data_IF_257572929471
#
_entry.id   IF_257572929471
#
_cell.length_a   1.000
_cell.length_b   1.000
_cell.length_c   1.000
_cell.angle_alpha   90.00
_cell.angle_beta   90.00
_cell.angle_gamma   90.00
#
_symmetry.space_group_name_H-M   'P 1'
#
loop_
_entity.id
_entity.type
_entity.pdbx_description
1 polymer ?
#
# COMPACT_ATOMS: atom_id res chain seq x y z
N UNK A 1 10.42 4.51 10.82
CA UNK A 1 9.68 3.83 9.53
C UNK A 1 10.54 3.04 8.85
N UNK A 2 10.45 2.00 9.30
CA UNK A 2 11.54 0.97 8.20
C UNK A 2 11.16 -0.71 8.03
N UNK A 3 10.97 -0.77 9.61
CA UNK A 3 10.27 -2.18 9.88
C UNK A 3 9.19 -2.57 9.65
N UNK A 4 9.14 -3.86 8.36
CA UNK A 4 8.10 -4.34 8.22
C UNK A 4 7.29 -3.27 6.86
N UNK A 5 7.62 -2.27 6.48
CA UNK A 5 7.50 -1.74 5.00
C UNK A 5 8.08 -2.26 3.70
N UNK A 6 9.23 -2.91 3.85
CA UNK A 6 9.61 -3.53 2.98
C UNK A 6 9.11 -5.36 2.33
N UNK A 7 8.65 -5.85 4.36
CA UNK A 7 8.00 -7.34 3.45
C UNK A 7 6.48 -7.43 3.38
N UNK A 8 5.77 -6.57 3.87
CA UNK A 8 4.53 -5.78 3.28
C UNK A 8 4.16 -5.58 1.52
N UNK A 9 4.70 -5.41 0.98
CA UNK A 9 4.86 -5.32 -0.48
C UNK A 9 5.12 -6.63 -1.28
N UNK A 10 5.61 -7.77 -0.68
CA UNK A 10 5.70 -8.96 -1.42
C UNK A 10 4.57 -10.04 -0.73
N UNK A 11 4.68 -9.95 0.19
CA UNK A 11 3.31 -10.61 1.13
C UNK A 11 1.97 -10.36 0.61
N UNK A 12 1.86 -8.81 -0.11
CA UNK A 12 0.55 -8.68 -0.44
C UNK A 12 0.24 -9.46 -1.54
N UNK A 13 1.28 -8.79 -2.58
CA UNK A 13 1.11 -9.63 -4.26
C UNK A 13 1.31 -11.39 -3.79
N UNK A 14 1.95 -12.38 -3.42
CA UNK A 14 1.71 -13.33 -2.95
C UNK A 14 0.59 -13.81 -2.83
N UNK A 15 0.08 -13.22 -1.77
CA UNK A 15 -1.49 -13.54 -1.24
C UNK A 15 -2.75 -13.19 -2.23
N UNK A 16 -2.36 -12.47 -2.70
CA UNK A 16 -3.40 -11.97 -4.07
C UNK A 16 -3.09 -13.21 -5.41
N UNK A 17 -1.93 -13.10 -5.65
CA UNK A 17 -1.82 -14.25 -6.65
C UNK A 17 -1.97 -16.02 -5.68
N UNK A 18 -1.85 -15.86 -4.83
CA UNK A 18 -2.40 -16.98 -4.20
C UNK A 18 -3.88 -17.14 -4.09
N UNK A 19 -4.65 -16.43 -4.36
CA UNK A 19 -5.78 -16.68 -4.04
C UNK A 19 -7.02 -16.51 -5.25
N UNK A 20 -6.28 -16.59 -6.32
CA UNK A 20 -7.03 -16.86 -8.02
C UNK A 20 -6.40 -17.79 -8.65
N UNK A 21 -6.82 -18.57 -9.30
CA UNK A 21 -6.21 -19.69 -10.70
C UNK A 21 -4.96 -19.27 -11.49
N UNK A 22 -4.17 -20.52 -11.70
CA UNK A 22 -2.57 -19.54 -12.66
C UNK A 22 -3.04 -18.94 -13.84
N UNK A 23 -4.36 -19.72 -14.25
CA UNK A 23 -4.97 -18.49 -15.68
C UNK A 23 -5.33 -17.03 -15.40
N UNK A 24 -5.64 -16.86 -14.40
CA UNK A 24 -6.08 -15.75 -13.71
C UNK A 24 -5.11 -14.42 -13.34
N UNK A 25 -3.88 -15.00 -13.12
CA UNK A 25 -2.85 -14.63 -12.32
C UNK A 25 -1.93 -12.66 -13.06
N UNK A 26 -2.49 -13.12 -14.02
CA UNK A 26 -2.66 -12.18 -15.32
C UNK A 26 -3.58 -10.52 -14.68
N UNK A 27 -4.72 -10.72 -15.11
CA UNK A 27 -5.74 -9.95 -14.12
C UNK A 27 -5.52 -9.79 -12.99
N UNK A 28 -5.39 -10.57 -12.10
CA UNK A 28 -5.07 -10.39 -10.61
C UNK A 28 -3.82 -9.16 -10.38
N UNK A 29 -2.81 -9.48 -10.68
CA UNK A 29 -1.48 -8.24 -10.60
C UNK A 29 -2.21 -6.86 -11.26
N UNK A 30 -2.60 -7.15 -12.46
CA UNK A 30 -3.02 -5.82 -13.50
C UNK A 30 -4.33 -5.12 -12.22
N UNK A 31 -4.97 -6.05 -11.70
CA UNK A 31 -6.12 -5.05 -10.51
C UNK A 31 -5.25 -4.99 -9.23
N UNK A 32 -4.19 -5.43 -9.23
CA UNK A 32 -3.56 -5.24 -8.17
C UNK A 32 -2.60 -3.64 -8.51
N UNK A 33 -2.01 -4.14 -9.44
CA UNK A 33 -1.06 -2.40 -9.60
C UNK A 33 -2.06 -0.98 -9.87
N UNK A 34 -3.15 -1.50 -11.13
CA UNK A 34 -4.51 -0.79 -10.95
C UNK A 34 -4.67 -0.06 -9.45
N UNK A 35 -5.39 -0.79 -8.39
CA UNK A 35 -5.39 -0.49 -6.95
C UNK A 35 -4.18 0.38 -6.17
N UNK A 36 -2.86 -0.09 -6.24
CA UNK A 36 -1.80 0.21 -5.98
C UNK A 36 -1.87 2.01 -6.39
N UNK A 37 -1.72 2.33 -7.60
CA UNK A 37 -1.70 3.37 -8.52
C UNK A 37 -2.95 4.45 -7.79
N UNK A 38 -4.28 3.85 -7.85
CA UNK A 38 -5.20 4.57 -7.21
C UNK A 38 -5.56 4.98 -5.99
N UNK A 39 -5.05 4.07 -5.08
CA UNK A 39 -4.55 4.36 -3.32
C UNK A 39 -3.49 5.30 -3.42
N UNK A 40 -2.44 5.33 -4.22
CA UNK A 40 -1.48 6.60 -3.97
C UNK A 40 -2.15 7.56 -4.58
N UNK A 41 -3.03 7.54 -5.76
CA UNK A 41 -3.12 9.11 -5.55
C UNK A 41 -4.57 9.45 -5.23
N UNK A 42 -5.38 8.54 -4.10
CA UNK A 42 -6.16 8.84 -3.35
C UNK A 42 -5.67 9.38 -2.05
N UNK A 43 -4.56 8.60 -1.63
CA UNK A 43 -3.64 9.31 -0.41
C UNK A 43 -2.93 10.56 -0.67
N UNK A 44 -2.52 11.10 -2.07
CA UNK A 44 -1.79 12.01 -1.76
C UNK A 44 -3.27 13.09 -1.94
N UNK A 45 -4.32 12.66 -2.79
CA UNK A 45 -5.68 13.43 -2.56
C UNK A 45 -6.04 14.06 -1.28
N UNK A 46 -6.21 13.09 -0.45
CA UNK A 46 -6.60 12.85 1.00
C UNK A 46 -5.40 14.03 2.20
N UNK A 47 -4.11 13.58 1.99
CA UNK A 47 -3.10 14.60 2.71
C UNK A 47 -2.94 15.86 1.97
N UNK A 48 -3.14 16.16 0.83
CA UNK A 48 -3.41 17.32 0.39
C UNK A 48 -4.70 18.17 0.90
N UNK A 49 -5.72 17.67 1.10
CA UNK A 49 -6.74 18.58 1.32
C UNK A 49 -7.02 18.91 2.90
N UNK A 50 -5.65 18.03 3.56
CA UNK A 50 -5.74 18.11 5.00
C UNK A 50 -4.99 19.57 4.85
N UNK A 51 -4.01 19.48 4.44
CA UNK A 51 -2.68 20.14 3.65
C UNK A 51 -3.22 21.64 4.11
N UNK A 52 -4.08 21.82 2.88
CA UNK A 52 -4.95 22.87 2.46
C UNK A 52 -5.79 23.28 3.38
N UNK A 53 -6.68 22.56 4.70
CA UNK A 53 -7.62 22.31 5.21
C UNK A 53 -6.80 22.86 6.32
N UNK A 54 -5.41 23.23 7.12
CA UNK A 54 -4.66 23.37 7.82
C UNK A 54 -3.94 24.51 7.58
N UNK A 55 -3.83 25.07 6.21
CA UNK A 55 -3.42 26.62 5.87
C UNK A 55 -2.36 26.18 5.78
N UNK A 56 -1.29 25.22 5.39
CA UNK A 56 -0.36 24.90 4.41
C UNK A 56 0.05 25.29 3.46
N UNK A 57 0.77 26.27 2.72
CA UNK A 57 0.85 26.35 1.44
C UNK A 57 1.16 25.37 0.58
N UNK A 58 0.56 24.77 -0.42
CA UNK A 58 0.82 24.06 -1.87
C UNK A 58 2.00 24.35 -2.49
N UNK A 59 2.42 23.78 -3.01
CA UNK A 59 3.87 24.35 -4.21
C UNK A 59 2.87 25.10 -5.09
N UNK A 60 2.97 26.24 -5.39
CA UNK A 60 2.37 27.28 -5.87
C UNK A 60 2.04 28.85 -5.18
N UNK A 61 1.47 28.75 -4.11
CA UNK A 61 1.57 30.02 -3.04
C UNK A 61 2.46 30.21 -2.19
N UNK A 62 3.65 29.33 -2.18
CA UNK A 62 4.51 29.32 -1.32
C UNK A 62 5.56 30.74 -1.98
N UNK A 63 5.67 31.35 -2.51
CA UNK A 63 6.12 31.89 -3.25
C UNK A 63 5.63 33.78 -2.54
N UNK A 64 4.14 33.52 -1.92
CA UNK A 64 4.31 34.88 -1.11
C UNK A 64 4.47 34.23 0.40
N UNK A 65 4.55 33.11 1.06
CA UNK A 65 4.42 32.74 2.50
C UNK A 65 5.84 32.47 2.60
N UNK A 66 7.16 33.10 2.43
CA UNK A 66 8.35 32.89 2.35
C UNK A 66 8.95 33.59 3.29
N UNK A 67 8.12 33.55 4.26
CA UNK A 67 8.62 33.78 5.84
C UNK A 67 7.98 33.46 6.66
N UNK A 68 6.53 32.21 6.67
CA UNK A 68 5.25 31.75 7.49
C UNK A 68 6.24 30.76 8.09
N UNK A 69 6.10 30.20 9.26
CA UNK A 69 6.62 29.01 10.10
C UNK A 69 5.58 28.10 9.48
N UNK A 70 5.72 26.93 9.05
CA UNK A 70 4.36 25.86 8.87
C UNK A 70 4.39 25.15 10.33
N UNK A 71 3.08 25.61 9.72
CA UNK A 71 2.46 25.10 11.05
C UNK A 71 2.22 23.82 11.85
N UNK A 72 3.17 23.43 13.03
CA UNK A 72 3.27 21.99 13.74
C UNK A 72 1.47 21.94 13.81
N UNK A 73 0.71 21.93 13.86
CA UNK A 73 -1.29 21.62 13.36
C UNK A 73 -1.35 21.00 12.73
N UNK A 74 -0.89 21.40 10.98
CA UNK A 74 -1.03 20.57 9.84
C UNK A 74 -0.08 19.54 9.97
N UNK A 75 0.99 19.85 10.21
CA UNK A 75 2.08 18.40 10.67
C UNK A 75 1.38 17.32 11.07
N UNK A 76 0.89 17.71 12.43
CA UNK A 76 0.25 16.62 13.29
C UNK A 76 -0.82 16.17 13.17
N UNK A 77 -1.88 16.67 11.99
CA UNK A 77 -2.85 16.28 11.40
C UNK A 77 -2.76 15.78 9.76
N UNK A 78 -1.31 15.73 9.49
CA UNK A 78 -1.03 14.67 8.36
C UNK A 78 -0.77 13.79 9.27
N UNK A 79 0.39 13.54 9.91
CA UNK A 79 0.71 12.21 10.59
C UNK A 79 -0.86 11.43 11.16
N UNK A 80 -1.46 11.97 11.94
CA UNK A 80 -2.97 11.44 12.64
C UNK A 80 -3.27 10.81 11.06
N UNK A 81 -3.76 11.67 10.19
CA UNK A 81 -4.46 10.88 8.91
C UNK A 81 -3.82 9.48 8.47
N UNK A 82 -2.98 10.08 8.24
CA UNK A 82 -1.56 8.88 7.60
C UNK A 82 -1.47 7.76 8.43
N UNK A 83 -1.43 7.68 9.99
CA UNK A 83 -1.67 6.25 11.17
C UNK A 83 -2.83 6.41 10.96
N UNK A 84 -4.03 6.81 10.85
CA UNK A 84 -4.80 6.04 10.69
C UNK A 84 -5.76 5.45 8.96
N UNK A 85 -4.74 5.38 8.46
CA UNK A 85 -4.58 5.13 7.38
C UNK A 85 -4.18 3.62 6.94
N UNK A 86 -2.72 3.65 7.56
CA UNK A 86 -1.81 2.77 8.24
C UNK A 86 -2.77 1.58 9.32
N UNK A 87 -3.73 1.94 9.64
CA UNK A 87 -3.99 1.33 11.04
C UNK A 87 -5.20 0.57 10.40
N UNK A 88 -6.35 1.11 9.21
CA UNK A 88 -6.85 0.74 8.42
C UNK A 88 -6.34 -0.63 7.33
N UNK A 89 -5.28 0.14 6.76
CA UNK A 89 -4.62 -1.15 6.31
C UNK A 89 -4.03 -2.37 7.17
N UNK A 90 -3.61 -1.94 8.04
CA UNK A 90 -3.06 -3.18 8.86
C UNK A 90 -4.50 -4.01 9.79
N UNK A 91 -5.93 -3.44 9.81
CA UNK A 91 -7.14 -4.07 10.17
C UNK A 91 -7.20 -5.02 9.09
N UNK A 92 -7.28 -4.49 7.40
CA UNK A 92 -7.87 -5.19 5.87
C UNK A 92 -6.86 -6.06 6.34
N UNK A 93 -5.47 -5.94 6.31
CA UNK A 93 -4.30 -6.83 6.70
C UNK A 93 -4.63 -8.43 7.32
N UNK A 94 -5.32 -8.18 8.62
CA UNK A 94 -5.32 -8.86 9.90
C UNK A 94 -6.47 -9.59 9.64
N UNK A 95 -8.04 -8.96 9.07
CA UNK A 95 -8.56 -9.58 8.17
C UNK A 95 -8.87 -10.68 6.90
N UNK A 96 -7.68 -10.51 6.36
CA UNK A 96 -7.21 -11.39 5.45
C UNK A 96 -7.14 -12.91 5.53
N UNK A 97 -8.45 -13.50 5.21
CA UNK A 97 -7.95 -15.04 5.58
C UNK A 97 -6.77 -15.62 4.73
N UNK A 98 -6.64 -16.71 5.39
CA UNK A 98 -5.40 -17.41 5.24
C UNK A 98 -5.60 -18.53 4.61
N UNK A 99 -4.78 -18.28 2.88
CA UNK A 99 -5.03 -19.81 2.22
C UNK A 99 -3.48 -20.66 1.72
N UNK A 100 -3.75 -21.55 2.01
CA UNK A 100 -2.89 -22.38 1.95
C UNK A 100 -2.35 -22.16 0.65
N UNK A 101 -0.34 -21.62 0.50
CA UNK A 101 0.44 -21.39 -0.34
C UNK A 101 0.03 -22.63 -1.54
N UNK A 102 0.03 -22.52 -2.83
CA UNK A 102 0.23 -23.05 -3.83
C UNK A 102 2.05 -24.15 -3.60
N UNK A 103 1.70 -25.06 -3.51
CA UNK A 103 2.76 -25.79 -3.42
C UNK A 103 3.07 -26.08 -4.94
N UNK A 104 4.57 -26.11 -5.16
CA UNK A 104 4.51 -26.61 -6.56
C UNK A 104 4.42 -28.38 -6.92
N UNK A 105 3.97 -28.22 -8.10
CA UNK A 105 3.17 -29.71 -8.35
C UNK A 105 4.29 -30.98 -8.06
N UNK A 106 4.78 -31.80 -7.31
CA UNK A 106 5.75 -32.61 -7.16
C UNK A 106 4.99 -33.61 -8.31
N UNK A 107 5.52 -33.57 -9.52
CA UNK A 107 4.88 -34.48 -10.87
C UNK A 107 6.02 -34.73 -11.56
N UNK A 108 6.70 -35.78 -11.01
CA UNK A 108 8.05 -36.23 -11.81
C UNK A 108 9.40 -35.97 -11.22
N UNK A 109 10.28 -35.93 -10.39
CA UNK A 109 11.33 -36.62 -10.53
C UNK A 109 11.28 -37.89 -11.22
N UNK A 110 12.04 -38.66 -12.25
CA UNK A 110 12.33 -39.84 -12.49
C UNK A 110 13.14 -40.50 -11.91
N UNK A 111 12.92 -41.06 -10.59
CA UNK A 111 13.73 -41.99 -10.10
C UNK A 111 13.99 -43.18 -10.99
N UNK A 112 15.58 -42.56 -11.31
CA UNK A 112 16.54 -43.27 -12.07
C UNK A 112 17.32 -44.65 -11.28
N UNK A 113 16.18 -45.85 -11.84
CA UNK A 113 16.19 -47.14 -11.00
C UNK A 113 17.40 -47.28 -12.20
N UNK A 114 18.24 -47.78 -11.39
CA UNK A 114 19.83 -48.44 -11.84
C UNK A 114 19.81 -49.94 -12.96
#
# INVERSE_FOLDING_TARGET
VGLGSGTTFPVATVSVQNAVDQAHLGVATGVLTFLRSLGSALGVAILGAVALGYGLPLAGEGAHSAGAAASAEAFTMIFLVAAAILLMALAALGLMPEKALRGHPETAAPVLAD
#
